data_IF_558568668705
#
_entry.id   IF_558568668705
#
_cell.length_a   1.000
_cell.length_b   1.000
_cell.length_c   1.000
_cell.angle_alpha   90.00
_cell.angle_beta   90.00
_cell.angle_gamma   90.00
#
_symmetry.space_group_name_H-M   'P 1'
#
loop_
_entity.id
_entity.type
_entity.pdbx_description
1 polymer ?
#
# COMPACT_ATOMS: atom_id res chain seq x y z
N UNK A 1 0.61 20.14 4.56
CA UNK A 1 2.26 20.35 4.37
C UNK A 1 2.81 18.93 4.13
N UNK A 2 3.50 18.13 3.57
CA UNK A 2 4.24 16.70 3.15
C UNK A 2 5.22 16.79 4.08
N UNK A 3 5.37 15.92 5.09
CA UNK A 3 6.42 15.70 6.24
C UNK A 3 7.25 14.55 5.20
N UNK A 4 6.62 13.81 4.80
CA UNK A 4 7.24 12.79 3.95
C UNK A 4 6.49 12.06 2.86
N UNK A 5 6.74 12.02 1.71
CA UNK A 5 6.26 11.11 0.62
C UNK A 5 6.93 10.37 0.14
N UNK A 6 6.80 9.06 0.23
CA UNK A 6 7.56 7.51 -0.55
C UNK A 6 6.25 7.46 -1.66
N UNK A 7 7.02 7.28 -2.88
CA UNK A 7 5.99 6.38 -3.64
C UNK A 7 6.92 5.41 -4.01
N UNK A 8 6.37 3.97 -4.76
CA UNK A 8 6.87 3.03 -5.88
C UNK A 8 6.20 2.11 -7.08
N UNK A 9 6.71 2.76 -7.89
CA UNK A 9 5.66 1.66 -9.20
C UNK A 9 6.45 0.94 -9.33
N UNK A 10 5.86 -0.15 -9.89
CA UNK A 10 6.59 -1.48 -10.43
C UNK A 10 5.65 -1.98 -11.07
N UNK A 11 6.16 -2.85 -12.39
CA UNK A 11 5.75 -4.08 -13.03
C UNK A 11 5.71 -5.47 -12.35
N UNK A 12 4.91 -5.95 -12.19
CA UNK A 12 5.13 -7.21 -11.55
C UNK A 12 4.18 -8.17 -11.82
N UNK A 13 4.07 -9.61 -11.97
CA UNK A 13 3.44 -10.26 -11.77
C UNK A 13 1.49 -10.03 -11.02
N UNK A 14 0.61 -10.83 -11.65
CA UNK A 14 -0.35 -10.65 -10.87
C UNK A 14 -0.05 -11.44 -8.96
N UNK A 15 0.38 -12.52 -9.05
CA UNK A 15 0.64 -13.41 -8.21
C UNK A 15 1.59 -12.57 -7.13
N UNK A 16 2.74 -12.18 -7.82
CA UNK A 16 3.59 -11.22 -7.10
C UNK A 16 2.49 -10.04 -6.05
N UNK A 17 1.94 -9.22 -7.19
CA UNK A 17 1.15 -8.25 -6.74
C UNK A 17 0.54 -8.95 -5.36
N UNK A 18 -0.42 -9.51 -5.71
CA UNK A 18 -0.98 -10.40 -4.43
C UNK A 18 -0.03 -10.57 -3.35
N UNK A 19 1.04 -11.37 -3.66
CA UNK A 19 1.91 -11.63 -2.33
C UNK A 19 2.05 -10.68 -1.54
N UNK A 20 2.17 -9.27 -2.15
CA UNK A 20 3.13 -7.78 -1.50
C UNK A 20 1.49 -7.51 -1.07
N UNK A 21 0.65 -7.69 -1.30
CA UNK A 21 -0.80 -7.47 -0.04
C UNK A 21 -0.98 -8.09 1.05
N UNK A 22 -0.86 -9.28 0.85
CA UNK A 22 -0.55 -10.02 1.81
C UNK A 22 0.35 -10.06 2.85
N UNK A 23 1.45 -9.58 2.59
CA UNK A 23 2.65 -8.65 3.61
C UNK A 23 2.22 -7.54 3.73
N UNK A 24 1.65 -7.08 3.28
CA UNK A 24 0.98 -5.62 3.65
C UNK A 24 0.02 -5.87 5.03
N UNK A 25 -1.04 -7.01 4.89
CA UNK A 25 -2.10 -7.02 5.38
C UNK A 25 -1.46 -8.01 6.86
N UNK A 26 -0.36 -8.65 6.54
CA UNK A 26 0.25 -9.46 7.61
C UNK A 26 0.93 -8.38 8.61
N UNK A 27 1.47 -7.56 7.62
CA UNK A 27 2.16 -6.16 8.80
C UNK A 27 1.21 -5.48 9.46
N UNK A 28 -0.01 -4.90 9.10
CA UNK A 28 -1.09 -4.34 9.77
C UNK A 28 -1.33 -4.83 10.74
N UNK A 29 -1.56 -6.11 10.80
CA UNK A 29 -2.65 -6.90 11.37
C UNK A 29 -1.55 -7.64 12.52
N UNK A 30 -0.29 -7.82 12.18
CA UNK A 30 0.59 -8.55 13.52
C UNK A 30 1.54 -7.35 14.19
N UNK A 31 1.71 -6.46 13.75
CA UNK A 31 2.62 -5.11 13.74
C UNK A 31 2.37 -3.80 13.73
N UNK A 32 1.24 -3.71 13.76
CA UNK A 32 0.15 -2.36 13.78
C UNK A 32 0.90 -0.96 13.17
N UNK A 33 1.35 -1.56 12.01
CA UNK A 33 2.14 -0.64 11.01
C UNK A 33 1.99 -0.92 9.70
N UNK A 34 3.01 0.02 9.03
CA UNK A 34 3.78 -0.59 7.37
C UNK A 34 4.88 -0.53 7.49
N UNK A 35 6.07 -1.12 6.83
CA UNK A 35 7.55 -1.14 6.98
C UNK A 35 7.46 -0.54 5.19
N UNK A 36 7.90 0.33 4.89
CA UNK A 36 8.89 1.04 3.36
C UNK A 36 9.68 1.32 3.03
N UNK A 37 10.50 0.42 2.10
CA UNK A 37 11.91 0.74 2.14
C UNK A 37 11.77 0.98 0.69
N UNK A 38 12.66 2.08 0.22
CA UNK A 38 13.04 3.01 -1.28
C UNK A 38 14.49 3.46 -1.18
N UNK A 39 15.20 3.30 -2.20
CA UNK A 39 16.64 3.50 -2.33
C UNK A 39 17.24 3.42 -0.87
N UNK A 40 17.22 2.31 -0.08
CA UNK A 40 18.15 2.49 0.96
C UNK A 40 17.20 3.40 2.40
N UNK A 41 15.98 3.73 2.05
CA UNK A 41 15.66 4.67 3.12
C UNK A 41 14.58 3.66 3.32
N UNK A 42 14.54 2.98 5.10
CA UNK A 42 13.43 2.27 5.83
C UNK A 42 12.76 3.04 6.61
N UNK A 43 11.03 3.12 6.03
CA UNK A 43 10.53 3.80 6.96
C UNK A 43 9.46 2.87 8.02
N UNK A 44 9.18 2.89 9.00
CA UNK A 44 8.02 2.08 9.53
C UNK A 44 7.12 3.28 10.07
N UNK A 45 6.10 2.86 9.70
CA UNK A 45 4.83 3.78 10.29
C UNK A 45 3.81 3.11 10.92
N UNK A 46 3.29 3.89 12.11
CA UNK A 46 2.23 3.23 13.14
C UNK A 46 1.39 3.08 12.02
N UNK A 47 0.51 2.72 12.70
CA UNK A 47 -1.28 2.84 12.33
C UNK A 47 -2.29 2.04 13.03
N UNK A 48 -3.36 3.44 13.60
CA UNK A 48 -4.21 3.06 14.79
C UNK A 48 -5.27 1.91 14.84
N UNK A 49 -5.96 2.01 15.60
CA UNK A 49 -6.44 0.91 15.66
C UNK A 49 -7.53 0.96 14.45
N UNK A 50 -8.38 2.56 14.06
CA UNK A 50 -8.85 2.65 13.01
C UNK A 50 -8.96 3.60 12.21
N UNK A 51 -9.02 3.08 10.93
CA UNK A 51 -8.45 3.61 9.53
C UNK A 51 -9.51 3.75 8.62
N UNK A 52 -9.87 4.54 7.81
CA UNK A 52 -10.45 4.51 6.70
C UNK A 52 -9.85 4.07 5.60
N UNK A 53 -10.90 3.00 4.74
CA UNK A 53 -10.51 2.02 3.42
C UNK A 53 -11.00 2.58 2.27
N UNK A 54 -10.40 3.10 1.57
CA UNK A 54 -11.22 2.98 0.10
C UNK A 54 -10.77 2.75 -0.63
N UNK A 55 -11.74 1.51 -1.41
CA UNK A 55 -10.89 0.47 -2.61
C UNK A 55 -11.65 1.32 -3.87
N UNK A 56 -11.12 1.36 -4.99
CA UNK A 56 -11.86 2.07 -6.22
C UNK A 56 -11.67 1.87 -7.64
N UNK A 57 -12.13 0.89 -8.42
CA UNK A 57 -12.33 0.21 -9.37
C UNK A 57 -12.36 0.73 -10.60
N UNK A 58 -11.55 1.11 -11.72
CA UNK A 58 -12.03 1.61 -12.58
C UNK A 58 -11.80 1.25 -13.76
N UNK A 59 -12.80 0.50 -14.80
CA UNK A 59 -12.26 0.18 -16.08
C UNK A 59 -12.95 1.88 -17.41
N UNK A 60 -11.65 1.47 -18.40
CA UNK A 60 -12.09 2.33 -19.64
C UNK A 60 -11.79 1.03 -20.70
N UNK A 61 -11.80 1.87 -21.84
CA UNK A 61 -11.75 0.82 -23.52
C UNK A 61 -10.03 0.27 -23.14
N UNK A 62 -9.33 0.78 -22.64
CA UNK A 62 -7.64 0.32 -22.81
C UNK A 62 -7.16 0.35 -21.59
N UNK A 63 -7.58 0.44 -20.84
CA UNK A 63 -6.90 0.51 -19.04
C UNK A 63 -8.04 0.36 -17.93
N UNK A 64 -7.39 -0.23 -17.04
CA UNK A 64 -8.66 -1.03 -15.99
C UNK A 64 -7.24 -0.34 -14.28
N UNK A 65 -8.07 0.03 -13.44
CA UNK A 65 -7.08 0.11 -12.22
C UNK A 65 -8.22 -0.56 -11.12
N UNK A 66 -7.21 -0.68 -10.15
CA UNK A 66 -7.17 -0.89 -8.55
C UNK A 66 -6.82 -0.08 -7.90
N UNK A 67 -7.55 0.51 -6.72
CA UNK A 67 -6.92 1.51 -5.86
C UNK A 67 -7.22 0.95 -4.75
N UNK A 68 -6.64 0.90 -3.96
CA UNK A 68 -6.59 0.91 -2.20
C UNK A 68 -5.68 1.52 -1.19
N UNK A 69 -6.80 2.57 -0.68
CA UNK A 69 -5.80 3.67 -0.38
C UNK A 69 -6.61 3.56 1.61
N UNK A 70 -5.41 3.33 2.48
CA UNK A 70 -5.77 3.25 3.84
C UNK A 70 -5.37 4.74 4.47
N UNK A 71 -5.69 5.41 5.06
CA UNK A 71 -6.03 6.59 5.72
C UNK A 71 -6.36 6.89 7.27
N UNK A 72 -5.32 7.24 7.77
CA UNK A 72 -5.63 7.93 8.97
C UNK A 72 -5.22 9.37 9.54
#
# INVERSE_FOLDING_TARGET
MDLLELSEKKTMSREEAADLLRQLADSLARHNGVEFNHNGIKVQARVPDEVTVEVEFEAESDESSLEIEISW
#
